data_IF_928012395517
#
_entry.id   IF_928012395517
#
_cell.length_a   1.000
_cell.length_b   1.000
_cell.length_c   1.000
_cell.angle_alpha   90.00
_cell.angle_beta   90.00
_cell.angle_gamma   90.00
#
_symmetry.space_group_name_H-M   'P 1'
#
loop_
_entity.id
_entity.type
_entity.pdbx_description
1 polymer ?
#
# COMPACT_ATOMS: atom_id res chain seq x y z
N UNK A 1 1.78 9.85 13.26
CA UNK A 1 1.84 8.39 14.57
C UNK A 1 3.22 8.79 14.82
N UNK A 2 3.59 8.45 15.60
CA UNK A 2 5.04 8.00 15.84
C UNK A 2 5.48 6.70 16.24
N UNK A 3 6.45 6.40 14.99
CA UNK A 3 6.95 4.99 15.44
C UNK A 3 7.65 4.67 17.16
N UNK A 4 7.09 3.23 17.46
CA UNK A 4 7.64 3.11 18.33
C UNK A 4 9.05 2.49 18.57
N UNK A 5 9.90 2.11 19.60
CA UNK A 5 11.01 1.66 19.69
C UNK A 5 11.47 0.42 18.88
N UNK A 6 10.59 -0.24 18.73
CA UNK A 6 10.29 -1.75 18.52
C UNK A 6 10.24 -1.54 16.87
N UNK A 7 9.64 -0.44 16.33
CA UNK A 7 9.52 -0.49 14.62
C UNK A 7 10.68 0.30 14.67
N UNK A 8 11.00 0.82 15.22
CA UNK A 8 12.40 1.69 14.63
C UNK A 8 14.02 0.79 14.32
N UNK A 9 13.70 0.06 15.66
CA UNK A 9 15.03 -1.07 15.71
C UNK A 9 14.67 -2.03 14.21
N UNK A 10 13.52 -2.12 13.71
CA UNK A 10 12.98 -2.61 12.63
C UNK A 10 13.51 -2.73 11.23
N UNK A 11 13.05 -1.32 11.09
CA UNK A 11 13.55 -0.03 10.08
C UNK A 11 14.66 -0.04 9.88
N UNK A 12 15.59 0.44 10.57
CA UNK A 12 17.08 0.67 10.67
C UNK A 12 17.47 -0.46 10.30
N UNK A 13 17.14 -2.19 11.10
CA UNK A 13 17.33 -3.39 10.41
C UNK A 13 17.35 -3.55 8.98
N UNK A 14 16.06 -3.37 8.92
CA UNK A 14 15.61 -3.73 6.87
C UNK A 14 16.87 -2.67 6.40
N UNK A 15 16.76 -1.14 6.44
CA UNK A 15 17.37 -0.46 5.81
C UNK A 15 19.00 -0.35 5.59
N UNK A 16 19.28 -1.48 6.84
CA UNK A 16 20.80 -2.03 6.42
C UNK A 16 21.30 -2.75 5.25
N UNK A 17 20.33 -3.16 4.94
CA UNK A 17 19.89 -4.55 4.10
C UNK A 17 19.67 -3.74 2.71
N UNK A 18 18.63 -3.01 2.57
CA UNK A 18 18.23 -2.34 1.50
C UNK A 18 19.23 -1.36 1.12
N UNK A 19 19.74 -0.43 1.32
CA UNK A 19 20.97 0.30 1.37
C UNK A 19 22.13 0.01 0.51
N UNK A 20 21.98 -1.55 0.66
CA UNK A 20 23.28 -2.34 0.06
C UNK A 20 22.89 -2.48 -1.83
N UNK A 21 21.59 -2.13 -1.97
CA UNK A 21 20.91 -2.70 -3.31
C UNK A 21 20.10 -1.40 -3.69
N UNK A 22 20.05 -0.29 -3.39
CA UNK A 22 19.50 0.91 -3.75
C UNK A 22 19.12 0.88 -5.14
N UNK A 23 19.90 0.94 -6.02
CA UNK A 23 19.80 1.51 -7.50
C UNK A 23 18.63 0.00 -8.13
N UNK A 24 18.88 -0.92 -7.09
CA UNK A 24 18.20 -2.05 -7.53
C UNK A 24 16.58 -2.22 -7.30
N UNK A 25 16.41 -2.06 -6.03
CA UNK A 25 15.06 -1.78 -5.11
C UNK A 25 14.55 -0.30 -6.07
N UNK A 26 15.13 0.73 -5.96
CA UNK A 26 14.22 1.79 -6.53
C UNK A 26 14.15 2.02 -8.20
N UNK A 27 14.74 1.27 -8.82
CA UNK A 27 14.22 0.97 -10.10
C UNK A 27 13.30 -0.12 -10.35
N UNK A 28 13.28 -1.35 -9.55
CA UNK A 28 12.42 -2.43 -9.80
C UNK A 28 11.13 -1.49 -9.26
N UNK A 29 10.73 -0.82 -8.46
CA UNK A 29 9.80 0.14 -8.01
C UNK A 29 8.90 0.47 -8.62
N UNK A 30 10.12 1.33 -9.49
CA UNK A 30 9.47 1.88 -10.65
C UNK A 30 9.25 1.68 -11.31
N UNK A 31 9.92 0.47 -12.43
CA UNK A 31 9.20 -0.26 -13.09
C UNK A 31 7.75 -0.88 -12.96
N UNK A 32 7.68 -1.47 -11.15
CA UNK A 32 6.11 -2.06 -11.01
C UNK A 32 5.16 -1.07 -11.14
N UNK A 33 5.88 0.43 -10.77
CA UNK A 33 4.76 1.70 -10.90
C UNK A 33 4.28 1.34 -11.65
N UNK A 34 5.04 1.56 -13.01
CA UNK A 34 4.67 2.17 -14.52
C UNK A 34 3.69 0.90 -14.69
N UNK A 35 4.29 0.11 -14.43
CA UNK A 35 3.46 -1.46 -15.20
C UNK A 35 1.84 -1.61 -14.70
N UNK A 36 2.18 -1.61 -13.63
CA UNK A 36 0.70 -1.69 -12.60
C UNK A 36 -0.24 -0.35 -12.56
N UNK A 37 0.61 0.86 -12.66
CA UNK A 37 -0.32 1.64 -12.52
C UNK A 37 -0.16 2.83 -13.83
N UNK A 38 -0.55 3.05 -14.70
CA UNK A 38 -0.12 3.51 -15.93
C UNK A 38 -0.49 4.80 -15.57
N UNK A 39 -1.26 5.34 -15.02
CA UNK A 39 -1.20 7.14 -15.21
C UNK A 39 -0.56 7.33 -14.49
N UNK A 40 0.39 7.11 -13.81
CA UNK A 40 1.56 7.33 -12.63
C UNK A 40 2.64 8.25 -14.00
N UNK A 41 2.73 7.28 -15.40
CA UNK A 41 3.74 7.79 -16.39
C UNK A 41 3.07 9.54 -16.78
N UNK A 42 2.41 9.92 -16.63
CA UNK A 42 2.12 11.26 -17.57
C UNK A 42 2.84 12.08 -15.99
N UNK A 43 3.05 12.03 -15.15
CA UNK A 43 4.34 12.72 -14.11
C UNK A 43 6.00 12.42 -15.15
N UNK A 44 6.15 11.65 -16.10
CA UNK A 44 7.61 11.27 -16.64
C UNK A 44 7.36 11.56 -18.35
N UNK A 45 6.83 12.51 -18.64
CA UNK A 45 6.59 12.43 -20.00
C UNK A 45 8.28 12.72 -20.69
N UNK A 46 9.26 12.98 -20.21
CA UNK A 46 10.46 13.50 -20.18
C UNK A 46 11.38 12.21 -20.29
N UNK A 47 11.05 10.93 -19.34
CA UNK A 47 11.70 10.02 -19.29
C UNK A 47 11.74 8.55 -20.36
N UNK A 48 12.69 7.74 -20.38
CA UNK A 48 12.81 7.21 -20.96
C UNK A 48 12.15 5.76 -20.31
N UNK A 49 10.92 5.22 -20.18
CA UNK A 49 10.29 4.30 -19.30
C UNK A 49 10.21 2.59 -19.78
N UNK A 50 11.35 2.80 -20.22
CA UNK A 50 11.59 0.93 -20.94
C UNK A 50 12.29 0.13 -19.34
N UNK A 51 12.22 -0.68 -19.35
CA UNK A 51 12.81 -1.47 -18.37
C UNK A 51 14.31 -1.21 -17.79
N UNK A 52 15.78 -1.12 -17.42
CA UNK A 52 16.82 -0.77 -17.30
C UNK A 52 17.17 0.48 -18.02
N UNK A 53 16.56 1.11 -18.14
CA UNK A 53 16.54 2.67 -18.72
C UNK A 53 17.76 3.44 -17.16
N UNK A 54 18.58 4.08 -18.48
CA UNK A 54 19.27 4.98 -16.96
C UNK A 54 18.64 5.57 -16.50
N UNK A 55 17.42 6.47 -17.00
CA UNK A 55 16.53 7.73 -16.62
C UNK A 55 15.47 6.64 -15.36
N UNK A 56 15.23 5.62 -15.61
CA UNK A 56 14.62 4.81 -14.15
C UNK A 56 15.87 4.51 -13.07
N UNK A 57 16.88 3.69 -13.68
CA UNK A 57 18.00 3.54 -12.39
C UNK A 57 18.66 4.98 -11.86
N UNK A 58 18.78 5.93 -12.49
CA UNK A 58 19.37 7.60 -12.24
C UNK A 58 18.15 8.19 -10.88
N UNK A 59 17.02 7.94 -11.31
CA UNK A 59 15.53 8.28 -10.63
C UNK A 59 15.31 7.36 -9.36
N UNK A 60 15.91 6.07 -9.81
CA UNK A 60 15.03 5.05 -8.50
C UNK A 60 16.10 5.27 -7.42
N UNK A 61 17.33 5.72 -7.68
CA UNK A 61 18.63 5.88 -6.84
C UNK A 61 18.26 6.96 -5.99
N UNK A 62 17.97 8.15 -6.43
CA UNK A 62 17.52 9.22 -5.80
C UNK A 62 16.41 9.05 -4.96
N UNK A 63 15.42 8.36 -5.10
CA UNK A 63 14.07 8.12 -4.32
C UNK A 63 14.84 7.30 -3.31
N UNK A 64 15.54 6.15 -3.29
CA UNK A 64 16.01 5.65 -2.58
C UNK A 64 16.48 6.38 -1.27
N UNK A 65 17.72 7.05 -1.88
CA UNK A 65 18.45 7.91 -1.36
C UNK A 65 18.02 8.85 -0.21
N UNK A 66 16.31 9.85 -0.64
CA UNK A 66 15.64 10.23 0.36
C UNK A 66 15.29 9.70 0.92
N UNK A 67 14.45 8.31 0.75
CA UNK A 67 14.32 6.88 1.97
C UNK A 67 15.51 7.21 2.70
N UNK A 68 16.58 6.93 2.52
CA UNK A 68 17.85 6.80 3.47
C UNK A 68 18.12 8.10 4.16
N UNK A 69 17.53 9.14 3.91
CA UNK A 69 17.88 10.41 4.83
C UNK A 69 16.16 10.38 5.45
N UNK A 70 15.08 10.23 5.28
CA UNK A 70 13.98 9.87 6.11
C UNK A 70 14.24 8.96 7.13
N UNK A 71 15.33 7.85 7.07
CA UNK A 71 15.82 6.95 7.70
C UNK A 71 16.81 6.89 8.83
N UNK A 72 17.43 7.76 8.70
CA UNK A 72 18.66 8.89 9.10
C UNK A 72 17.72 9.60 10.30
N UNK A 73 16.69 10.00 10.23
CA UNK A 73 16.03 11.39 10.74
C UNK A 73 14.30 10.62 11.34
N UNK A 74 14.66 9.46 11.86
CA UNK A 74 13.06 8.86 11.95
C UNK A 74 12.19 9.57 13.31
N UNK A 75 12.97 10.65 14.06
CA UNK A 75 12.61 11.61 14.86
C UNK A 75 12.29 12.97 14.37
N UNK A 76 12.39 13.16 13.40
CA UNK A 76 12.40 14.17 12.18
C UNK A 76 12.31 14.14 10.98
N UNK A 77 11.51 13.95 10.54
CA UNK A 77 11.54 13.31 8.89
C UNK A 77 10.95 14.44 8.12
N UNK A 78 9.74 15.32 9.00
CA UNK A 78 9.41 16.29 7.97
C UNK A 78 10.47 17.62 8.05
N UNK A 79 11.34 17.57 8.81
CA UNK A 79 12.51 18.73 8.75
C UNK A 79 13.75 17.88 7.39
N UNK A 80 14.09 16.76 7.86
CA UNK A 80 14.63 16.27 7.05
C UNK A 80 14.46 16.05 5.60
N UNK A 81 13.07 15.67 4.92
CA UNK A 81 12.32 15.79 3.45
C UNK A 81 11.73 17.18 3.23
N UNK A 82 11.71 18.30 4.42
CA UNK A 82 11.40 19.37 3.49
C UNK A 82 11.42 20.37 2.42
N UNK A 83 12.71 20.25 2.08
CA UNK A 83 13.27 20.57 0.47
C UNK A 83 12.38 19.62 -0.31
N UNK A 84 12.06 18.41 -0.57
CA UNK A 84 11.47 17.85 -1.03
C UNK A 84 10.41 17.46 -1.12
N UNK A 85 9.81 17.96 -0.24
CA UNK A 85 8.13 18.02 0.56
C UNK A 85 7.69 19.72 -0.63
N UNK A 86 8.96 20.56 -0.03
CA UNK A 86 8.36 21.69 -1.14
C UNK A 86 8.18 21.32 -2.58
N UNK A 87 9.58 20.82 -3.22
CA UNK A 87 9.39 20.09 -4.54
C UNK A 87 8.15 19.48 -5.22
N UNK A 88 7.89 18.73 -4.26
CA UNK A 88 6.47 17.88 -4.63
C UNK A 88 5.36 18.89 -4.48
N UNK A 89 5.35 19.48 -3.76
CA UNK A 89 3.74 20.24 -3.40
C UNK A 89 4.06 21.63 -4.21
N UNK A 90 4.94 22.51 -4.68
CA UNK A 90 4.33 23.48 -5.57
C UNK A 90 5.29 24.03 -6.73
N UNK A 91 5.95 22.67 -7.17
CA UNK A 91 6.88 22.51 -8.71
C UNK A 91 6.30 21.46 -9.19
N UNK A 92 6.47 20.11 -8.99
CA UNK A 92 5.84 18.80 -9.37
C UNK A 92 4.50 18.44 -9.16
N UNK A 93 3.79 19.17 -8.36
CA UNK A 93 2.46 19.32 -7.94
C UNK A 93 1.75 17.15 -8.67
N UNK A 94 2.47 16.18 -8.15
CA UNK A 94 2.16 15.44 -8.08
C UNK A 94 1.08 14.81 -6.89
N UNK A 95 0.05 14.78 -7.73
CA UNK A 95 -1.32 14.28 -6.80
C UNK A 95 -0.74 12.74 -5.69
N UNK A 96 -1.53 13.28 -4.22
CA UNK A 96 -0.99 12.71 -3.02
C UNK A 96 -1.56 11.24 -3.35
N UNK A 97 -2.37 10.67 -4.32
CA UNK A 97 -2.79 9.78 -4.27
C UNK A 97 -1.41 8.17 -4.96
N UNK A 98 -0.52 8.99 -5.71
CA UNK A 98 0.56 8.36 -6.34
C UNK A 98 1.86 7.73 -5.44
N UNK A 99 2.11 9.04 -4.04
CA UNK A 99 2.99 8.48 -3.80
C UNK A 99 2.36 7.08 -2.94
N UNK A 100 1.28 6.81 -3.13
CA UNK A 100 0.55 5.46 -2.06
C UNK A 100 0.82 4.47 -3.16
N UNK A 101 0.76 4.51 -4.11
CA UNK A 101 0.97 3.67 -5.38
C UNK A 101 2.87 2.84 -5.30
N UNK A 102 3.40 4.41 -5.12
CA UNK A 102 5.08 3.70 -5.14
C UNK A 102 5.16 3.48 -3.75
N UNK A 103 4.60 3.64 -2.55
CA UNK A 103 5.12 3.30 -1.49
C UNK A 103 4.88 1.82 -1.53
N UNK A 104 3.50 1.28 -1.60
CA UNK A 104 3.24 -0.04 -2.27
C UNK A 104 4.28 -0.69 -3.71
N UNK A 105 4.70 -0.17 -4.35
CA UNK A 105 5.70 -0.85 -5.31
C UNK A 105 6.96 -0.94 -4.46
N UNK A 106 7.15 -0.10 -3.71
CA UNK A 106 8.31 -0.31 -2.82
C UNK A 106 8.06 -1.99 -2.20
N UNK A 107 7.03 -1.34 -0.96
CA UNK A 107 6.63 -3.23 -0.59
C UNK A 107 6.71 -3.99 -0.68
N UNK A 108 6.60 -4.14 -2.11
CA UNK A 108 6.54 -5.73 -2.89
C UNK A 108 7.51 -5.95 -3.42
N UNK A 109 8.26 -4.97 -3.98
CA UNK A 109 9.85 -4.98 -4.32
C UNK A 109 10.78 -5.52 -2.52
N UNK A 110 10.93 -4.64 -1.72
CA UNK A 110 11.20 -5.48 -1.19
C UNK A 110 10.86 -6.90 -0.10
N UNK A 111 9.94 -7.05 -0.46
CA UNK A 111 9.14 -8.68 -0.20
C UNK A 111 9.73 -9.53 -1.05
N UNK A 112 10.01 -9.25 -2.50
CA UNK A 112 10.42 -9.98 -3.27
C UNK A 112 12.22 -9.94 -3.07
N UNK A 113 12.73 -9.27 -2.69
CA UNK A 113 14.31 -9.13 -2.59
C UNK A 113 14.59 -9.83 -1.28
N UNK A 114 13.98 -9.76 -0.31
CA UNK A 114 14.33 -10.26 1.29
C UNK A 114 13.05 -11.42 1.51
N UNK A 115 12.79 -12.04 0.94
CA UNK A 115 11.58 -12.83 1.58
C UNK A 115 11.64 -13.52 3.12
N UNK A 116 13.20 -14.00 3.70
CA UNK A 116 13.22 -14.53 5.07
C UNK A 116 12.95 -13.27 6.06
N UNK A 117 13.09 -11.79 5.53
CA UNK A 117 13.50 -10.72 6.33
C UNK A 117 12.21 -10.15 6.27
N UNK A 118 10.93 -9.98 5.33
CA UNK A 118 10.09 -9.48 5.29
C UNK A 118 8.91 -10.01 5.56
N UNK A 119 9.10 -9.77 7.06
CA UNK A 119 8.30 -10.67 8.40
C UNK A 119 6.90 -9.88 8.39
N UNK A 120 6.33 -10.04 9.30
CA UNK A 120 4.93 -9.57 9.10
C UNK A 120 5.24 -8.04 10.16
N UNK A 121 5.73 -8.04 11.02
CA UNK A 121 6.36 -6.77 11.43
C UNK A 121 7.31 -5.81 10.77
N UNK A 122 8.22 -6.62 9.99
CA UNK A 122 8.76 -5.61 9.31
C UNK A 122 7.90 -5.22 8.12
N UNK A 123 7.04 -5.68 7.27
CA UNK A 123 6.28 -5.25 7.03
C UNK A 123 5.35 -4.16 7.46
N UNK A 124 4.48 -4.36 8.89
CA UNK A 124 3.86 -3.42 9.48
C UNK A 124 4.41 -1.93 9.59
N UNK A 125 5.89 -2.03 10.23
CA UNK A 125 6.23 -1.22 10.26
C UNK A 125 7.39 -0.06 9.30
N UNK A 126 7.37 -0.99 7.80
CA UNK A 126 7.86 -0.17 6.40
C UNK A 126 6.25 0.49 6.03
N UNK A 127 5.34 -0.60 6.16
CA UNK A 127 4.21 0.17 5.76
C UNK A 127 3.78 1.74 6.78
N UNK A 128 3.70 1.40 8.02
CA UNK A 128 3.94 3.01 8.61
C UNK A 128 4.85 3.92 8.53
N UNK A 129 5.97 3.23 8.49
CA UNK A 129 6.90 4.84 7.62
C UNK A 129 6.57 5.46 6.43
N UNK A 130 6.14 4.21 5.59
CA UNK A 130 5.63 4.91 4.28
C UNK A 130 3.89 5.06 4.54
N UNK A 131 3.49 5.50 5.87
CA UNK A 131 2.16 5.67 6.08
C UNK A 131 1.30 6.45 4.84
N UNK A 132 0.23 5.03 4.64
CA UNK A 132 -0.72 5.12 3.46
C UNK A 132 -1.64 5.41 4.44
N UNK A 133 -2.94 6.12 3.87
CA UNK A 133 -3.82 6.95 3.97
C UNK A 133 -4.63 7.38 5.46
N UNK A 134 -4.14 8.63 6.26
CA UNK A 134 -5.09 8.92 6.88
C UNK A 134 -6.36 9.34 6.13
N UNK A 135 -6.20 9.52 4.80
CA UNK A 135 -7.89 9.87 4.36
C UNK A 135 -8.64 8.58 4.77
N UNK A 136 -8.75 7.66 4.51
CA UNK A 136 -9.41 6.42 5.30
C UNK A 136 -10.33 6.33 6.00
N UNK A 137 -10.07 7.64 7.56
CA UNK A 137 -10.52 7.77 8.43
C UNK A 137 -11.54 8.70 8.29
N UNK A 138 -11.72 9.35 7.35
CA UNK A 138 -12.97 10.53 7.04
C UNK A 138 -13.75 9.96 7.20
N UNK A 139 -14.19 8.70 6.98
CA UNK A 139 -15.21 7.70 6.74
C UNK A 139 -16.01 7.09 8.04
N UNK A 140 -15.02 7.03 8.98
CA UNK A 140 -14.87 6.38 10.24
C UNK A 140 -14.86 7.56 11.78
N UNK A 141 -15.38 9.07 11.52
CA UNK A 141 -15.41 10.01 12.45
C UNK A 141 -15.92 9.32 13.92
N UNK A 142 -16.84 8.51 13.56
CA UNK A 142 -18.14 7.95 14.94
C UNK A 142 -17.00 7.01 15.86
N UNK A 143 -15.77 6.10 15.16
CA UNK A 143 -15.24 5.30 15.51
C UNK A 143 -14.45 5.65 16.47
N UNK A 144 -13.82 4.97 18.09
CA UNK A 144 -12.53 4.80 18.39
C UNK A 144 -11.59 3.88 17.31
N UNK A 145 -10.84 4.88 16.76
CA UNK A 145 -9.33 4.25 16.13
C UNK A 145 -8.80 4.10 16.96
N UNK A 146 -8.77 4.34 18.27
CA UNK A 146 -7.19 3.23 18.79
C UNK A 146 -7.12 1.88 18.92
N UNK A 147 -5.58 1.70 18.97
CA UNK A 147 -5.60 0.26 18.92
C UNK A 147 -6.20 -0.58 20.11
N UNK A 148 -6.70 -1.50 19.39
CA UNK A 148 -7.79 -2.74 20.22
C UNK A 148 -8.48 -2.38 20.84
N UNK A 149 -9.42 -1.13 19.97
CA UNK A 149 -11.37 -0.86 20.07
C UNK A 149 -11.98 -1.85 19.32
N UNK A 150 -12.59 -1.76 20.50
CA UNK A 150 -13.74 -3.06 20.55
C UNK A 150 -14.59 -2.35 18.86
N UNK A 151 -14.65 -1.68 18.48
CA UNK A 151 -15.23 -1.35 17.41
C UNK A 151 -14.71 -0.94 16.14
N UNK A 152 -13.20 -1.22 15.84
CA UNK A 152 -12.31 -1.28 14.81
C UNK A 152 -12.59 -3.36 14.65
N UNK A 153 -12.56 -3.79 16.28
CA UNK A 153 -12.59 -5.44 16.39
C UNK A 153 -13.98 -5.77 15.08
N UNK A 154 -15.06 -5.37 16.15
CA UNK A 154 -16.21 -5.65 15.60
C UNK A 154 -16.57 -5.30 13.82
N UNK A 155 -16.22 -4.34 13.60
CA UNK A 155 -16.31 -4.08 11.97
C UNK A 155 -15.53 -4.89 11.06
N UNK A 156 -14.28 -4.97 11.78
CA UNK A 156 -13.09 -5.95 11.16
C UNK A 156 -14.04 -7.48 11.04
N UNK A 157 -14.41 -7.65 11.66
CA UNK A 157 -15.34 -9.18 11.99
C UNK A 157 -16.22 -9.43 10.50
N UNK A 158 -17.53 -8.14 10.31
CA UNK A 158 -18.03 -8.23 9.58
C UNK A 158 -17.61 -8.08 7.98
N UNK A 159 -16.26 -7.37 8.12
CA UNK A 159 -15.53 -7.11 6.56
C UNK A 159 -15.04 -9.10 6.58
N UNK A 160 -14.96 -9.02 7.56
CA UNK A 160 -14.07 -11.01 7.15
C UNK A 160 -15.50 -11.71 7.18
N UNK A 161 -16.34 -11.76 7.61
CA UNK A 161 -17.85 -12.17 7.55
C UNK A 161 -18.14 -12.03 5.89
N UNK A 162 -18.00 -10.91 5.40
CA UNK A 162 -18.71 -10.78 4.25
C UNK A 162 -17.44 -11.30 3.04
N UNK A 163 -16.85 -11.52 3.91
CA UNK A 163 -15.61 -12.03 2.76
C UNK A 163 -15.21 -13.75 2.10
N UNK A 164 -16.07 -14.30 3.85
CA UNK A 164 -16.38 -15.46 4.14
C UNK A 164 -17.21 -16.20 3.00
N UNK A 165 -18.82 -14.98 2.78
CA UNK A 165 -19.82 -14.95 1.77
C UNK A 165 -18.92 -14.94 0.34
N UNK A 166 -18.25 -14.29 0.58
CA UNK A 166 -17.57 -14.06 -0.90
C UNK A 166 -17.13 -15.47 -1.57
N UNK A 167 -16.39 -15.51 -1.01
CA UNK A 167 -15.40 -17.32 -1.35
C UNK A 167 -16.78 -18.47 -1.20
N UNK A 168 -17.29 -18.04 -0.23
CA UNK A 168 -18.58 -19.43 -0.39
C UNK A 168 -19.47 -19.25 -1.72
N UNK A 169 -19.51 -18.24 -2.47
CA UNK A 169 -19.98 -17.68 -3.74
C UNK A 169 -19.61 -17.06 -4.83
N UNK A 170 -18.35 -17.91 -4.92
CA UNK A 170 -16.98 -17.71 -5.98
C UNK A 170 -17.67 -17.33 -7.36
N UNK A 171 -18.55 -17.86 -7.92
CA UNK A 171 -19.59 -18.45 -8.91
C UNK A 171 -20.82 -17.06 -9.21
N UNK A 172 -21.29 -16.16 -8.05
CA UNK A 172 -21.74 -15.27 -8.08
C UNK A 172 -21.81 -14.26 -7.03
N UNK A 173 -20.64 -13.93 -7.61
CA UNK A 173 -20.68 -12.52 -6.74
C UNK A 173 -21.11 -11.32 -6.59
N UNK A 174 -21.92 -10.98 -7.59
CA UNK A 174 -22.78 -10.08 -7.68
C UNK A 174 -24.57 -9.97 -6.89
N UNK A 175 -24.40 -11.86 -6.65
CA UNK A 175 -25.75 -11.81 -6.17
C UNK A 175 -25.52 -12.02 -4.63
N UNK A 176 -24.85 -12.57 -4.29
CA UNK A 176 -24.05 -12.67 -2.84
C UNK A 176 -23.76 -11.65 -2.23
N UNK A 177 -22.71 -10.72 -2.96
CA UNK A 177 -22.84 -9.15 -2.29
C UNK A 177 -23.67 -7.69 -2.64
N UNK A 178 -24.98 -8.07 -3.35
CA UNK A 178 -25.61 -7.27 -4.15
C UNK A 178 -26.19 -6.03 -3.01
N UNK A 179 -26.62 -6.77 -1.42
CA UNK A 179 -27.01 -5.65 -0.73
C UNK A 179 -25.74 -5.23 0.13
N UNK A 180 -24.70 -5.46 -0.15
CA UNK A 180 -23.36 -4.86 0.44
C UNK A 180 -23.38 -3.85 -0.68
N UNK A 181 -23.38 -4.01 -2.11
CA UNK A 181 -23.09 -3.27 -3.07
C UNK A 181 -23.99 -1.90 -2.58
N UNK A 182 -25.09 -2.15 -2.84
CA UNK A 182 -26.78 -0.84 -2.31
C UNK A 182 -26.13 -0.20 -1.42
N UNK A 183 -25.66 -0.48 0.37
CA UNK A 183 -24.97 -0.24 0.80
C UNK A 183 -24.10 1.04 0.91
N UNK A 184 -23.35 0.15 0.03
CA UNK A 184 -21.75 1.22 -0.01
C UNK A 184 -22.26 2.26 -1.05
N UNK A 185 -22.88 1.95 -2.13
CA UNK A 185 -23.18 2.84 -3.73
C UNK A 185 -24.33 4.18 -2.32
N UNK A 186 -25.17 3.52 -2.26
CA UNK A 186 -26.34 4.45 -1.94
C UNK A 186 -26.23 5.33 -0.85
N UNK A 187 -26.13 4.89 0.69
CA UNK A 187 -25.82 5.05 1.97
C UNK A 187 -24.07 5.62 2.06
N UNK A 188 -23.43 4.67 2.48
CA UNK A 188 -21.92 5.11 2.78
C UNK A 188 -21.35 5.78 2.22
N UNK A 189 -20.99 5.99 0.56
CA UNK A 189 -20.75 6.14 -0.43
C UNK A 189 -19.46 6.64 -0.88
N UNK A 190 -18.38 5.19 -0.11
CA UNK A 190 -16.95 5.15 0.34
C UNK A 190 -16.55 5.40 -1.15
N UNK A 191 -15.63 6.45 -1.25
CA UNK A 191 -15.06 6.49 -2.69
C UNK A 191 -14.39 5.28 -3.62
N UNK A 192 -14.59 4.63 -4.22
CA UNK A 192 -13.95 3.26 -4.84
C UNK A 192 -12.52 2.96 -4.80
N UNK A 193 -11.74 3.99 -4.82
CA UNK A 193 -10.03 4.52 -4.72
C UNK A 193 -10.08 3.25 -3.41
N UNK A 194 -10.37 3.64 -1.76
CA UNK A 194 -10.61 2.94 -1.14
C UNK A 194 -10.80 1.64 -0.72
N UNK A 195 -11.23 0.96 -1.77
CA UNK A 195 -11.50 -0.68 -1.44
C UNK A 195 -10.16 -0.92 -2.03
N UNK A 196 -9.25 -0.57 -2.92
CA UNK A 196 -8.30 -0.91 -3.41
C UNK A 196 -7.06 -0.74 -1.92
N UNK A 197 -6.98 -0.35 -1.38
CA UNK A 197 -6.36 0.54 -0.46
C UNK A 197 -6.52 -0.80 0.87
N UNK A 198 -7.75 -1.12 1.04
CA UNK A 198 -8.02 -1.93 2.08
C UNK A 198 -7.76 -3.62 2.23
N UNK A 199 -8.09 -3.85 0.51
CA UNK A 199 -7.69 -5.06 -0.24
C UNK A 199 -6.32 -5.27 0.17
N UNK A 200 -5.22 -4.15 -0.38
CA UNK A 200 -3.86 -4.12 -0.07
C UNK A 200 -3.48 -4.56 1.38
N UNK A 201 -4.06 -3.62 2.70
CA UNK A 201 -3.57 -3.79 3.80
C UNK A 201 -4.65 -5.46 4.33
N UNK A 202 -5.47 -5.88 3.19
CA UNK A 202 -5.40 -7.54 3.88
C UNK A 202 -4.68 -8.23 3.12
N UNK A 203 -4.34 -8.17 2.10
CA UNK A 203 -3.01 -8.97 1.44
C UNK A 203 -2.08 -9.08 2.37
N UNK A 204 -1.18 -8.02 2.59
CA UNK A 204 -0.75 -7.80 3.96
C UNK A 204 -0.72 -8.64 4.93
N UNK A 205 -2.25 -8.59 5.70
CA UNK A 205 -2.31 -9.06 6.80
C UNK A 205 -2.37 -10.42 6.88
N UNK A 206 -2.61 -11.59 5.47
CA UNK A 206 -2.62 -12.66 5.03
C UNK A 206 -1.02 -12.75 5.25
N UNK A 207 -0.52 -12.18 4.08
CA UNK A 207 0.74 -12.83 4.39
C UNK A 207 1.51 -12.40 6.14
N UNK A 208 1.34 -11.48 6.57
CA UNK A 208 1.33 -11.83 8.01
C UNK A 208 0.66 -12.74 9.07
N UNK A 209 0.01 -13.74 8.55
CA UNK A 209 -0.59 -14.66 9.07
C UNK A 209 -0.26 -15.76 8.54
N UNK A 210 0.21 -16.00 7.62
CA UNK A 210 0.18 -17.26 6.78
C UNK A 210 1.40 -17.14 5.67
N UNK A 211 2.67 -16.85 6.46
CA UNK A 211 3.87 -16.61 5.51
C UNK A 211 4.18 -17.89 5.16
N UNK A 212 3.98 -19.62 5.39
CA UNK A 212 4.19 -20.49 4.02
C UNK A 212 3.59 -20.73 3.69
N UNK A 213 1.75 -20.56 3.50
CA UNK A 213 1.03 -20.62 2.40
C UNK A 213 0.86 -19.32 1.52
N UNK A 214 1.18 -18.27 1.69
CA UNK A 214 1.28 -17.12 1.05
C UNK A 214 2.65 -16.93 -0.33
N UNK A 215 2.46 -18.41 -0.69
CA UNK A 215 3.44 -18.19 -1.71
C UNK A 215 2.94 -16.87 -3.08
N UNK A 216 3.78 -16.58 -3.97
CA UNK A 216 3.67 -16.02 -5.27
C UNK A 216 2.18 -16.20 -5.97
N UNK A 217 1.99 -17.73 -6.15
CA UNK A 217 0.37 -18.01 -6.77
C UNK A 217 -0.71 -17.37 -5.92
N UNK A 218 -0.34 -18.04 -4.59
CA UNK A 218 -1.74 -17.44 -3.78
C UNK A 218 -2.10 -15.76 -3.76
N UNK A 219 -0.66 -15.37 -3.41
CA UNK A 219 -0.70 -14.01 -3.60
C UNK A 219 -1.21 -13.22 -4.81
N UNK A 220 -1.03 -13.91 -6.15
CA UNK A 220 -2.20 -13.55 -7.18
C UNK A 220 -3.35 -13.63 -7.17
N UNK A 221 -3.69 -14.50 -7.02
CA UNK A 221 -4.88 -15.52 -6.65
C UNK A 221 -5.60 -14.66 -5.85
N UNK A 222 -5.41 -14.35 -4.61
CA UNK A 222 -5.96 -13.34 -3.41
C UNK A 222 -6.18 -12.10 -3.99
N UNK A 223 -4.87 -11.52 -4.98
CA UNK A 223 -5.30 -9.81 -5.28
C UNK A 223 -6.61 -9.85 -6.52
N UNK A 224 -6.44 -10.84 -7.33
CA UNK A 224 -7.89 -10.76 -7.97
C UNK A 224 -8.72 -11.03 -7.69
N UNK A 225 -8.89 -11.54 -6.85
CA UNK A 225 -10.04 -12.26 -5.64
C UNK A 225 -10.66 -10.90 -5.23
N UNK A 226 -9.69 -9.99 -4.42
CA UNK A 226 -10.00 -8.49 -3.61
C UNK A 226 -10.25 -7.71 -4.96
N UNK A 227 -10.05 -7.48 -5.84
CA UNK A 227 -10.59 -7.07 -7.17
C UNK A 227 -11.49 -6.89 -7.60
N UNK A 228 -11.54 -8.36 -7.79
CA UNK A 228 -13.52 -8.67 -8.64
C UNK A 228 -14.06 -8.38 -7.18
N UNK A 229 -13.84 -8.48 -5.69
CA UNK A 229 -15.00 -8.15 -4.57
C UNK A 229 -15.06 -6.89 -4.85
N UNK A 230 -13.66 -6.12 -5.38
CA UNK A 230 -13.89 -4.48 -5.39
C UNK A 230 -14.75 -3.93 -6.18
N UNK A 231 -14.82 -4.58 -7.68
CA UNK A 231 -15.16 -4.60 -8.69
C UNK A 231 -17.04 -4.44 -8.43
N UNK A 232 -17.60 -5.65 -7.59
CA UNK A 232 -18.96 -5.71 -7.38
C UNK A 232 -19.21 -4.93 -6.22
N UNK A 233 -18.69 -4.31 -5.12
CA UNK A 233 -19.48 -3.69 -4.32
C UNK A 233 -19.10 -2.02 -4.79
N UNK A 234 -18.69 -1.91 -5.95
CA UNK A 234 -18.72 -0.21 -6.80
C UNK A 234 -19.32 -0.51 -7.88
N UNK A 235 -20.06 -1.21 -8.30
CA UNK A 235 -20.78 -1.85 -9.12
C UNK A 235 -21.80 -0.70 -9.33
N UNK A 236 -22.81 -0.47 -8.66
CA UNK A 236 -23.47 0.27 -8.63
C UNK A 236 -23.56 1.51 -8.10
N UNK A 237 -22.67 2.42 -8.20
CA UNK A 237 -22.14 3.42 -7.89
C UNK A 237 -22.70 4.73 -9.24
N UNK A 238 -22.55 4.17 -9.94
CA UNK A 238 -23.54 4.79 -11.32
C UNK A 238 -24.48 4.23 -11.82
#
# INVERSE_FOLDING_TARGET
>A
MSLTKAERTIILSMWGKISTQADAIGTEALERLFASFPQTKTYFPHFELRAGSAHLRAHGAKVVAALGDAVRSLDDVAGALSRLSELHAYILRVDPVNFKLLSHCLLVTLACHHPTEFTPAVHASLDKTFQSFPTTKTYFPHFDLSPGSAQVKAHGKKVADALTTAVAHLDDLPGALSALSDLHAYKLRVDPVNFKLLSHCLLVTLACHHPTEFTPAVHASLDKFFTAVSTVLTSKYR
#
